data_IF_084128113111
#
_entry.id   IF_084128113111
#
_cell.length_a   1.000
_cell.length_b   1.000
_cell.length_c   1.000
_cell.angle_alpha   90.00
_cell.angle_beta   90.00
_cell.angle_gamma   90.00
#
_symmetry.space_group_name_H-M   'P 1'
#
loop_
_entity.id
_entity.type
_entity.pdbx_description
1 polymer ?
#
# COMPACT_ATOMS: atom_id res chain seq x y z
N UNK A 1 -51.07 21.73 17.99
CA UNK A 1 -49.78 21.47 16.93
C UNK A 1 -48.88 19.76 17.23
N UNK A 2 -49.59 19.12 16.49
CA UNK A 2 -48.96 17.30 16.54
C UNK A 2 -47.33 17.97 16.43
N UNK A 3 -45.98 17.59 16.79
CA UNK A 3 -44.72 17.32 16.30
C UNK A 3 -44.82 16.05 16.19
N UNK A 4 -44.37 17.00 14.31
CA UNK A 4 -43.94 16.56 13.37
C UNK A 4 -42.06 16.01 13.55
N UNK A 5 -42.40 14.80 14.58
CA UNK A 5 -40.77 14.06 14.54
C UNK A 5 -41.02 13.34 12.81
N UNK A 6 -39.84 14.18 12.04
CA UNK A 6 -39.35 13.83 11.37
C UNK A 6 -38.43 12.09 10.98
N UNK A 7 -39.02 11.32 11.09
CA UNK A 7 -38.36 9.76 11.72
C UNK A 7 -37.25 9.50 10.92
N UNK A 8 -36.05 10.50 11.03
CA UNK A 8 -34.86 10.16 10.62
C UNK A 8 -34.54 8.95 10.39
N UNK A 9 -34.16 8.27 9.29
CA UNK A 9 -33.65 6.99 9.06
C UNK A 9 -32.26 6.61 9.07
N UNK A 10 -31.44 5.72 9.21
CA UNK A 10 -30.65 5.24 9.04
C UNK A 10 -29.86 5.25 8.31
N UNK A 11 -28.46 5.68 7.61
CA UNK A 11 -28.14 5.58 6.60
C UNK A 11 -27.76 4.02 6.15
N UNK A 12 -27.39 3.27 7.40
CA UNK A 12 -26.51 1.93 7.09
C UNK A 12 -27.36 0.83 7.46
N UNK A 13 -28.45 0.90 7.80
CA UNK A 13 -29.87 0.31 8.18
C UNK A 13 -31.12 0.18 8.14
N UNK A 14 -31.48 1.26 7.45
CA UNK A 14 -32.39 2.19 7.02
C UNK A 14 -33.96 2.07 8.42
N UNK A 15 -33.19 1.69 10.01
CA UNK A 15 -34.05 1.46 10.52
C UNK A 15 -34.07 2.63 12.02
N UNK A 16 -35.01 3.07 12.32
CA UNK A 16 -35.37 4.58 12.86
C UNK A 16 -34.08 5.08 13.90
N UNK A 17 -33.93 6.41 14.08
CA UNK A 17 -32.63 6.72 14.26
C UNK A 17 -32.97 7.75 15.55
N UNK A 18 -32.44 7.20 16.81
CA UNK A 18 -32.73 8.43 18.12
C UNK A 18 -31.40 8.95 17.38
N UNK A 19 -31.65 10.89 17.57
CA UNK A 19 -31.07 11.77 17.31
C UNK A 19 -29.52 11.77 18.73
N UNK A 20 -28.45 10.56 18.24
CA UNK A 20 -26.90 10.92 19.17
C UNK A 20 -26.57 12.14 18.98
N UNK A 21 -26.13 13.04 19.84
CA UNK A 21 -25.49 14.02 19.89
C UNK A 21 -24.23 14.15 19.23
N UNK A 22 -23.81 13.45 19.16
CA UNK A 22 -22.07 13.45 18.61
C UNK A 22 -21.71 12.61 17.00
N UNK A 23 -22.13 13.97 16.13
CA UNK A 23 -21.20 14.06 15.18
C UNK A 23 -21.64 12.72 14.22
N UNK A 24 -22.16 11.57 13.97
CA UNK A 24 -22.42 11.15 13.20
C UNK A 24 -23.60 11.60 12.23
N UNK A 25 -23.43 12.70 11.55
CA UNK A 25 -24.75 13.35 11.18
C UNK A 25 -25.40 12.01 9.71
N UNK A 26 -26.54 11.30 10.81
CA UNK A 26 -27.10 10.25 9.68
C UNK A 26 -27.06 8.76 9.71
N UNK A 27 -26.77 8.23 11.28
CA UNK A 27 -26.50 6.95 11.57
C UNK A 27 -27.13 6.50 12.70
N UNK A 28 -27.15 5.54 12.86
CA UNK A 28 -27.90 4.98 14.80
C UNK A 28 -26.86 5.42 15.76
N UNK A 29 -26.90 4.49 16.58
CA UNK A 29 -26.36 4.41 17.88
C UNK A 29 -25.90 3.16 17.69
N UNK A 30 -26.31 2.44 16.85
CA UNK A 30 -25.69 0.28 16.24
C UNK A 30 -24.58 1.06 15.44
N UNK A 31 -25.36 1.72 14.21
CA UNK A 31 -24.57 1.77 13.15
C UNK A 31 -23.21 2.74 12.98
N UNK A 32 -23.32 3.75 13.73
CA UNK A 32 -22.68 4.94 13.46
C UNK A 32 -20.71 4.78 14.12
N UNK A 33 -20.62 4.40 15.21
CA UNK A 33 -19.43 3.93 15.35
C UNK A 33 -18.41 3.46 14.02
N UNK A 34 -19.40 2.16 13.35
CA UNK A 34 -19.08 1.58 11.74
C UNK A 34 -19.62 2.34 10.76
N UNK A 35 -20.43 3.30 10.43
CA UNK A 35 -20.76 3.70 9.53
C UNK A 35 -19.72 4.65 8.48
N UNK A 36 -19.31 5.38 8.90
CA UNK A 36 -17.89 5.87 7.80
C UNK A 36 -16.69 5.17 7.83
N UNK A 37 -16.70 3.78 8.29
CA UNK A 37 -15.89 2.89 7.96
C UNK A 37 -16.06 1.95 6.57
N UNK A 38 -15.49 2.02 6.07
CA UNK A 38 -15.30 1.01 4.77
C UNK A 38 -16.05 1.43 3.26
N UNK A 39 -16.33 2.86 3.49
CA UNK A 39 -16.50 3.74 2.44
C UNK A 39 -15.57 3.80 1.20
N UNK A 40 -15.24 2.50 0.63
CA UNK A 40 -14.55 3.23 -0.52
C UNK A 40 -15.14 3.49 -1.64
N UNK A 41 -14.99 4.40 -2.20
CA UNK A 41 -15.30 5.56 -3.44
C UNK A 41 -14.59 5.05 -4.51
N UNK A 42 -15.27 4.47 -5.96
CA UNK A 42 -14.01 4.43 -6.72
C UNK A 42 -13.72 5.44 -7.42
N UNK A 43 -14.41 6.60 -7.47
CA UNK A 43 -14.42 8.18 -7.90
C UNK A 43 -13.01 8.70 -7.45
N UNK A 44 -12.44 8.17 -6.13
CA UNK A 44 -11.05 8.41 -4.68
C UNK A 44 -10.18 8.04 -5.46
N UNK A 45 -10.36 6.59 -6.27
CA UNK A 45 -9.21 5.54 -6.90
C UNK A 45 -8.22 6.72 -8.09
N UNK A 46 -7.27 6.60 -8.43
CA UNK A 46 -6.54 7.27 -9.50
C UNK A 46 -7.25 6.63 -10.61
N UNK A 47 -7.59 7.37 -11.94
CA UNK A 47 -7.54 6.62 -13.09
C UNK A 47 -7.19 5.67 -13.50
N UNK A 48 -6.04 5.19 -13.80
CA UNK A 48 -5.83 3.96 -14.21
C UNK A 48 -6.26 2.42 -13.37
N UNK A 49 -6.27 3.03 -11.49
CA UNK A 49 -6.44 1.78 -11.05
C UNK A 49 -7.98 1.90 -10.84
N UNK A 50 -8.85 3.15 -11.21
CA UNK A 50 -10.41 2.42 -11.62
C UNK A 50 -10.16 1.85 -12.89
N UNK A 51 -10.19 2.56 -13.70
CA UNK A 51 -10.17 1.67 -15.44
C UNK A 51 -9.95 0.05 -14.98
N UNK A 52 -8.56 0.35 -14.42
CA UNK A 52 -7.97 -1.79 -14.15
C UNK A 52 -9.34 -2.47 -13.19
N UNK A 53 -9.49 -1.91 -12.44
CA UNK A 53 -11.25 -2.33 -11.41
C UNK A 53 -12.49 -2.36 -12.41
N UNK A 54 -12.60 -1.80 -12.70
CA UNK A 54 -13.91 -1.66 -13.46
C UNK A 54 -13.67 -2.62 -14.99
N UNK A 55 -12.61 -2.47 -15.45
CA UNK A 55 -12.74 -3.00 -17.33
C UNK A 55 -11.62 -4.00 -16.70
N UNK A 56 -11.11 -4.18 -16.14
CA UNK A 56 -9.99 -5.42 -16.46
C UNK A 56 -10.26 -6.52 -15.08
N UNK A 57 -11.14 -6.50 -14.34
CA UNK A 57 -11.40 -6.96 -13.00
C UNK A 57 -10.99 -8.58 -13.03
N UNK A 58 -11.17 -9.86 -14.00
CA UNK A 58 -10.95 -10.87 -14.13
C UNK A 58 -9.00 -10.82 -13.95
N UNK A 59 -8.00 -10.14 -14.48
CA UNK A 59 -6.79 -10.16 -14.32
C UNK A 59 -6.50 -9.80 -12.60
N UNK A 60 -7.20 -9.15 -11.88
CA UNK A 60 -7.11 -8.58 -10.52
C UNK A 60 -7.55 -10.05 -9.58
N UNK A 61 -8.52 -10.84 -9.99
CA UNK A 61 -9.03 -12.05 -9.04
C UNK A 61 -7.53 -13.37 -9.66
N UNK A 62 -6.73 -12.98 -10.70
CA UNK A 62 -5.97 -14.56 -11.31
C UNK A 62 -4.62 -13.77 -11.31
N UNK A 63 -3.92 -12.52 -10.51
CA UNK A 63 -2.49 -12.12 -10.06
C UNK A 63 -2.27 -12.42 -9.21
N UNK A 64 -1.56 -13.31 -8.58
CA UNK A 64 -1.13 -12.91 -7.44
C UNK A 64 -0.30 -11.79 -6.89
N UNK A 65 -0.55 -11.50 -5.29
CA UNK A 65 -0.03 -9.84 -5.35
C UNK A 65 1.50 -10.01 -5.13
N UNK A 66 1.72 -8.95 -5.96
CA UNK A 66 3.28 -8.68 -6.32
C UNK A 66 3.99 -8.02 -5.42
N UNK A 67 4.81 -8.23 -4.44
CA UNK A 67 5.19 -7.39 -3.22
C UNK A 67 6.03 -6.09 -3.86
N UNK A 68 6.34 -4.95 -3.55
CA UNK A 68 6.64 -4.07 -3.79
C UNK A 68 8.39 -4.15 -3.67
N UNK A 69 9.68 -3.87 -5.08
CA UNK A 69 10.50 -3.86 -4.30
C UNK A 69 11.18 -2.67 -3.32
N UNK A 70 11.94 -3.14 -2.62
CA UNK A 70 12.60 -1.74 -1.84
C UNK A 70 13.96 -1.69 -1.89
N UNK A 71 14.47 -2.29 -3.14
CA UNK A 71 15.40 -2.13 -3.57
C UNK A 71 15.85 -2.65 -5.07
N UNK A 72 17.21 -2.27 -5.86
CA UNK A 72 17.44 -2.55 -7.17
C UNK A 72 17.19 -4.40 -7.58
N UNK A 73 18.08 -5.29 -6.72
CA UNK A 73 17.80 -6.09 -6.56
C UNK A 73 16.78 -6.94 -6.53
N UNK A 74 15.65 -6.42 -5.64
CA UNK A 74 13.74 -6.73 -5.79
C UNK A 74 13.28 -6.31 -7.29
N UNK A 75 13.97 -4.93 -7.53
CA UNK A 75 13.15 -4.24 -8.97
C UNK A 75 13.58 -5.25 -10.33
N UNK A 76 14.78 -5.52 -10.44
CA UNK A 76 15.83 -6.56 -10.97
C UNK A 76 14.65 -8.17 -11.42
N UNK A 77 14.20 -8.77 -9.83
CA UNK A 77 13.70 -10.01 -9.95
C UNK A 77 12.47 -9.45 -10.42
N UNK A 78 11.84 -8.56 -9.74
CA UNK A 78 10.44 -7.98 -10.42
C UNK A 78 10.56 -8.20 -11.86
N UNK A 79 11.13 -7.20 -12.55
CA UNK A 79 10.89 -7.26 -14.01
C UNK A 79 11.45 -8.60 -15.07
N UNK A 80 12.12 -8.91 -14.40
CA UNK A 80 12.49 -10.42 -15.12
C UNK A 80 11.14 -10.93 -14.77
N UNK A 81 10.43 -11.14 -13.99
CA UNK A 81 9.09 -11.69 -14.20
C UNK A 81 7.68 -11.15 -14.89
N UNK A 82 7.82 -10.12 -15.36
CA UNK A 82 7.30 -9.11 -15.85
C UNK A 82 7.85 -9.35 -17.74
N UNK A 83 9.23 -9.53 -17.78
CA UNK A 83 9.91 -8.86 -19.33
C UNK A 83 10.06 -10.20 -19.91
N UNK A 84 10.20 -10.66 -20.84
CA UNK A 84 10.64 -11.83 -21.55
C UNK A 84 12.22 -12.04 -21.11
N UNK A 85 12.31 -13.17 -20.65
CA UNK A 85 14.41 -13.60 -20.86
C UNK A 85 15.34 -12.82 -21.71
N UNK A 86 14.78 -13.40 -22.82
CA UNK A 86 15.68 -12.68 -24.26
C UNK A 86 15.41 -11.30 -24.59
N UNK A 87 15.02 -9.96 -23.34
CA UNK A 87 14.77 -9.05 -23.28
C UNK A 87 15.99 -8.35 -23.56
N UNK A 88 16.42 -7.33 -24.41
CA UNK A 88 17.28 -6.51 -24.61
C UNK A 88 16.53 -5.04 -24.75
N UNK A 89 16.86 -4.12 -23.56
CA UNK A 89 16.87 -3.02 -23.52
C UNK A 89 16.95 -2.20 -24.63
N UNK A 90 16.23 -1.13 -25.06
CA UNK A 90 16.58 -0.22 -26.10
C UNK A 90 17.83 0.23 -26.21
N UNK A 91 18.44 -0.07 -27.22
CA UNK A 91 20.32 0.24 -26.88
C UNK A 91 20.99 -0.44 -26.32
N UNK A 92 20.65 -1.69 -25.89
CA UNK A 92 21.64 -2.34 -25.29
C UNK A 92 22.08 -3.59 -25.80
N UNK A 93 23.02 -4.35 -25.32
CA UNK A 93 24.20 -5.28 -25.99
C UNK A 93 23.83 -6.19 -25.44
N UNK A 94 23.17 -6.21 -24.25
CA UNK A 94 23.55 -7.63 -23.06
C UNK A 94 21.97 -7.75 -22.48
N UNK A 95 21.33 -8.98 -22.35
CA UNK A 95 19.99 -8.88 -21.53
C UNK A 95 19.81 -8.26 -20.37
N UNK A 96 19.06 -8.05 -19.71
CA UNK A 96 19.32 -7.11 -18.48
C UNK A 96 19.51 -7.94 -17.20
N UNK A 97 19.91 -8.75 -17.36
CA UNK A 97 19.83 -9.59 -15.79
C UNK A 97 21.49 -9.29 -15.87
N UNK A 98 22.00 -9.78 -17.54
CA UNK A 98 23.53 -9.39 -17.88
C UNK A 98 24.31 -8.37 -17.84
N UNK A 99 23.41 -7.06 -18.11
CA UNK A 99 23.55 -6.17 -18.43
C UNK A 99 23.80 -5.44 -16.87
N UNK A 100 23.20 -5.83 -16.10
CA UNK A 100 22.84 -4.71 -14.75
C UNK A 100 23.71 -6.00 -13.80
N UNK A 101 24.63 -7.07 -14.44
CA UNK A 101 25.67 -7.40 -13.44
C UNK A 101 26.80 -6.75 -13.87
N UNK A 102 26.66 -6.55 -15.14
CA UNK A 102 27.73 -6.24 -15.91
C UNK A 102 28.31 -4.65 -15.42
N UNK A 103 27.11 -4.10 -15.25
CA UNK A 103 27.10 -2.41 -14.57
C UNK A 103 27.58 -2.59 -13.19
N UNK A 104 26.84 -3.52 -12.49
CA UNK A 104 27.11 -4.01 -10.97
C UNK A 104 28.88 -3.95 -10.65
N UNK A 105 29.07 -4.50 -11.50
CA UNK A 105 30.82 -5.19 -10.71
C UNK A 105 31.52 -4.24 -11.58
N UNK A 106 31.10 -3.38 -11.98
CA UNK A 106 32.08 -2.32 -13.15
C UNK A 106 32.38 -1.48 -11.21
N UNK A 107 33.80 -0.76 -11.89
CA UNK A 107 34.16 -0.05 -10.88
C UNK A 107 33.00 1.54 -10.76
N UNK A 108 33.03 2.32 -9.33
CA UNK A 108 32.34 3.48 -8.89
C UNK A 108 32.87 4.42 -9.95
N UNK A 109 32.18 4.85 -11.28
CA UNK A 109 32.41 6.05 -12.10
C UNK A 109 32.05 7.67 -11.23
N UNK A 110 33.29 8.49 -11.04
CA UNK A 110 33.09 9.59 -10.83
C UNK A 110 33.51 10.73 -11.82
N UNK A 111 32.41 11.70 -11.80
CA UNK A 111 32.72 12.76 -12.94
C UNK A 111 33.54 13.48 -12.00
N UNK A 112 34.78 14.48 -12.72
CA UNK A 112 35.84 15.32 -12.27
C UNK A 112 35.46 16.64 -12.82
N UNK A 113 35.04 16.44 -14.04
CA UNK A 113 35.04 18.21 -14.67
C UNK A 113 34.61 17.33 -16.63
N UNK A 114 33.41 18.14 -17.00
CA UNK A 114 33.41 18.62 -18.21
C UNK A 114 33.73 19.81 -18.92
N UNK A 115 34.60 19.69 -19.88
CA UNK A 115 34.79 20.64 -20.35
C UNK A 115 34.26 21.28 -22.12
N UNK A 116 33.35 21.91 -22.51
CA UNK A 116 33.03 22.24 -23.68
C UNK A 116 33.46 22.96 -24.54
N UNK A 117 33.32 22.34 -25.83
CA UNK A 117 33.56 22.75 -27.36
C UNK A 117 32.70 23.25 -28.48
N UNK A 118 32.22 24.16 -28.55
CA UNK A 118 31.39 24.44 -29.65
C UNK A 118 30.18 22.79 -29.04
N UNK A 119 29.87 22.11 -30.49
CA UNK A 119 28.85 21.42 -30.56
C UNK A 119 29.36 19.90 -29.70
N UNK A 120 30.36 20.17 -29.05
CA UNK A 120 31.47 19.05 -29.01
C UNK A 120 31.77 19.45 -27.23
N UNK A 121 32.45 18.02 -26.23
CA UNK A 121 33.37 18.43 -25.43
C UNK A 121 33.80 17.13 -24.86
N UNK A 122 34.48 17.41 -24.00
CA UNK A 122 35.21 16.35 -23.03
C UNK A 122 35.06 15.59 -21.89
N UNK A 123 34.79 15.09 -21.40
CA UNK A 123 34.53 14.44 -20.56
C UNK A 123 35.72 13.83 -19.47
N UNK A 124 35.81 14.35 -18.42
CA UNK A 124 36.89 14.00 -17.46
C UNK A 124 36.53 13.12 -16.26
N UNK A 125 36.97 11.67 -16.07
CA UNK A 125 36.37 10.93 -15.09
C UNK A 125 37.25 9.82 -14.46
N UNK A 126 37.19 9.34 -13.36
CA UNK A 126 38.02 8.53 -12.08
C UNK A 126 36.91 7.43 -12.33
N UNK A 127 37.61 6.18 -12.57
CA UNK A 127 36.93 5.10 -11.62
C UNK A 127 38.12 4.50 -10.16
N UNK A 128 38.67 5.68 -10.14
CA UNK A 128 39.43 4.83 -8.93
C UNK A 128 38.52 5.45 -7.62
N UNK A 129 38.27 4.98 -6.09
CA UNK A 129 38.06 5.49 -4.62
C UNK A 129 39.00 5.70 -4.18
N UNK A 130 38.96 7.13 -3.66
CA UNK A 130 39.97 7.75 -3.08
C UNK A 130 39.82 7.43 -1.78
N UNK A 131 38.70 6.57 -1.02
CA UNK A 131 38.67 6.02 0.56
C UNK A 131 40.06 5.41 0.51
N UNK A 132 41.01 5.12 -0.35
CA UNK A 132 42.30 4.11 0.22
C UNK A 132 43.17 4.98 1.30
N UNK A 133 43.29 4.72 2.16
CA UNK A 133 43.99 5.29 3.07
C UNK A 133 45.53 5.22 2.93
N UNK A 134 46.13 5.36 1.60
CA UNK A 134 47.36 5.23 1.22
C UNK A 134 48.07 6.64 0.97
N UNK A 135 49.25 7.01 2.40
CA UNK A 135 49.67 8.06 1.79
C UNK A 135 50.66 8.00 0.23
N UNK A 136 50.74 6.86 -0.32
CA UNK A 136 51.53 7.48 -1.79
C UNK A 136 50.54 7.35 -3.17
N UNK A 137 49.31 8.23 -2.91
CA UNK A 137 48.40 8.20 -3.90
C UNK A 137 48.59 9.47 -4.53
N UNK A 138 49.36 8.54 -6.06
CA UNK A 138 49.69 9.86 -6.72
C UNK A 138 48.59 9.75 -8.04
N UNK A 139 48.05 10.68 -7.92
CA UNK A 139 46.84 10.35 -9.17
C UNK A 139 47.01 10.58 -10.42
N UNK A 140 46.32 9.26 -10.82
CA UNK A 140 46.34 9.17 -12.31
C UNK A 140 45.94 10.33 -13.11
N UNK A 141 46.69 10.43 -14.50
CA UNK A 141 45.85 10.97 -15.43
C UNK A 141 43.97 10.39 -15.16
N UNK A 142 43.20 11.63 -15.69
CA UNK A 142 42.09 11.36 -15.65
C UNK A 142 42.06 10.62 -16.54
N UNK A 143 40.75 9.58 -16.87
CA UNK A 143 40.10 8.90 -18.58
C UNK A 143 39.27 10.31 -18.67
N UNK A 144 39.58 10.33 -20.10
CA UNK A 144 38.95 11.03 -20.88
C UNK A 144 37.45 10.44 -22.03
N UNK A 145 36.63 11.20 -22.10
CA UNK A 145 35.33 10.67 -22.89
C UNK A 145 35.03 11.88 -23.79
N UNK A 146 35.34 11.51 -24.90
CA UNK A 146 35.19 12.68 -26.11
C UNK A 146 33.61 12.92 -26.36
N UNK A 147 33.08 13.57 -27.02
CA UNK A 147 31.45 13.25 -27.01
C UNK A 147 31.10 14.78 -28.09
N UNK A 148 30.27 14.44 -29.04
CA UNK A 148 29.68 15.39 -30.14
C UNK A 148 27.84 15.30 -29.73
N UNK A 149 27.42 16.38 -29.73
CA UNK A 149 26.09 16.94 -29.61
C UNK A 149 25.16 16.71 -31.22
N UNK A 150 23.89 16.59 -31.20
CA UNK A 150 23.17 16.76 -32.12
C UNK A 150 22.25 17.97 -31.49
N UNK A 151 22.01 18.79 -32.88
CA UNK A 151 21.26 19.85 -32.62
C UNK A 151 20.39 20.24 -32.05
N UNK A 152 19.32 18.69 -31.35
CA UNK A 152 18.66 19.18 -30.31
C UNK A 152 19.24 18.46 -28.46
N UNK A 153 20.47 17.97 -28.70
CA UNK A 153 20.79 17.57 -26.95
C UNK A 153 21.67 18.87 -26.49
N UNK A 154 21.76 19.19 -24.84
CA UNK A 154 22.16 20.07 -24.07
C UNK A 154 24.04 19.50 -23.94
N UNK A 155 24.69 20.08 -23.09
CA UNK A 155 25.95 19.76 -22.77
C UNK A 155 25.26 18.84 -21.50
N UNK A 156 26.30 18.03 -21.08
CA UNK A 156 25.72 17.26 -19.77
C UNK A 156 26.57 18.01 -18.65
N UNK A 157 26.09 18.15 -17.46
CA UNK A 157 26.50 18.84 -16.38
C UNK A 157 27.22 17.95 -15.93
N UNK A 158 28.36 18.66 -14.82
CA UNK A 158 29.44 17.94 -14.18
C UNK A 158 28.56 17.21 -13.05
N UNK A 159 27.86 18.01 -12.64
CA UNK A 159 27.03 17.50 -11.29
C UNK A 159 25.77 16.15 -11.81
N UNK A 160 25.52 15.66 -12.93
CA UNK A 160 24.43 15.15 -13.34
C UNK A 160 24.18 14.03 -12.98
N UNK A 161 23.38 13.80 -11.79
CA UNK A 161 23.51 12.43 -11.56
C UNK A 161 23.26 11.07 -12.28
N UNK A 162 23.18 10.82 -13.79
CA UNK A 162 22.67 10.02 -14.53
C UNK A 162 24.01 9.85 -15.28
N UNK A 163 25.02 10.99 -15.72
CA UNK A 163 25.95 10.74 -16.31
C UNK A 163 27.28 10.02 -15.53
N UNK A 164 27.38 9.19 -14.83
CA UNK A 164 28.60 8.43 -14.28
C UNK A 164 27.68 7.29 -14.61
N UNK A 165 26.41 7.09 -14.18
CA UNK A 165 26.08 5.72 -14.63
C UNK A 165 25.66 5.40 -16.13
N UNK A 166 25.61 6.77 -17.04
CA UNK A 166 25.60 6.41 -18.26
C UNK A 166 26.73 5.63 -18.80
N UNK A 167 28.21 6.29 -18.50
CA UNK A 167 29.43 5.87 -18.43
C UNK A 167 29.83 4.26 -18.18
N UNK A 168 29.33 4.59 -17.30
CA UNK A 168 29.74 2.51 -16.80
C UNK A 168 28.55 1.81 -17.49
N UNK A 169 27.52 1.86 -17.96
CA UNK A 169 26.60 1.57 -18.99
C UNK A 169 27.38 0.90 -20.27
N UNK A 170 28.17 2.57 -21.06
CA UNK A 170 28.82 2.00 -21.92
C UNK A 170 30.09 1.09 -21.64
N UNK A 171 31.14 1.84 -20.47
CA UNK A 171 32.64 1.31 -20.61
C UNK A 171 32.33 -0.24 -20.08
N UNK A 172 31.15 -0.62 -19.45
CA UNK A 172 31.23 -2.37 -19.36
C UNK A 172 30.57 -3.03 -20.25
N UNK A 173 30.49 -2.37 -22.03
CA UNK A 173 29.73 -2.89 -22.87
C UNK A 173 28.62 -3.37 -22.64
N UNK A 174 27.63 -3.08 -21.63
CA UNK A 174 26.15 -3.48 -21.56
C UNK A 174 25.54 -2.35 -22.99
N UNK A 175 25.77 -1.05 -22.85
CA UNK A 175 25.34 -0.29 -23.85
C UNK A 175 26.31 0.08 -24.69
N UNK A 176 26.24 0.36 -26.18
CA UNK A 176 27.24 0.82 -26.93
C UNK A 176 26.71 2.71 -27.31
N UNK A 177 25.76 3.35 -26.79
CA UNK A 177 25.03 4.88 -27.28
C UNK A 177 26.26 5.33 -26.32
N UNK A 178 26.29 6.87 -27.09
CA UNK A 178 26.87 7.84 -26.30
C UNK A 178 26.27 8.03 -25.04
N UNK A 179 26.82 8.34 -23.97
CA UNK A 179 26.61 8.15 -22.81
C UNK A 179 25.61 9.30 -22.36
N UNK A 180 25.57 10.78 -23.18
CA UNK A 180 24.99 11.86 -23.48
C UNK A 180 23.54 12.13 -24.04
N UNK A 181 23.19 11.15 -24.92
CA UNK A 181 22.31 10.75 -25.46
C UNK A 181 21.53 9.76 -24.53
N UNK A 182 22.42 8.51 -24.41
CA UNK A 182 21.22 7.62 -23.41
C UNK A 182 21.59 8.09 -21.57
N UNK A 183 21.97 9.30 -21.61
CA UNK A 183 21.07 10.39 -20.53
C UNK A 183 19.89 10.88 -20.91
N UNK A 184 19.69 11.69 -21.90
CA UNK A 184 18.93 12.36 -22.35
C UNK A 184 17.31 11.93 -22.82
N UNK A 185 18.14 10.46 -23.40
CA UNK A 185 16.57 9.44 -23.34
C UNK A 185 16.09 8.81 -22.56
N UNK A 186 16.54 8.39 -21.28
CA UNK A 186 16.28 8.22 -19.73
C UNK A 186 15.47 9.13 -19.09
N UNK A 187 16.38 10.32 -19.62
CA UNK A 187 15.61 11.74 -18.43
C UNK A 187 13.94 11.89 -19.54
N UNK A 188 14.14 11.64 -20.92
CA UNK A 188 12.82 11.81 -21.43
C UNK A 188 11.76 10.84 -21.28
N UNK A 189 12.06 9.61 -21.04
CA UNK A 189 11.69 8.35 -20.32
C UNK A 189 11.04 8.71 -19.09
N UNK A 190 11.72 8.42 -18.39
CA UNK A 190 11.24 8.81 -17.26
C UNK A 190 10.17 9.96 -16.75
N UNK A 191 10.71 11.19 -17.34
CA UNK A 191 9.68 12.19 -17.48
C UNK A 191 8.23 11.83 -17.28
N UNK A 192 8.18 10.68 -18.53
CA UNK A 192 6.81 10.60 -18.88
C UNK A 192 5.60 9.95 -18.57
N UNK A 193 6.53 9.09 -17.20
CA UNK A 193 6.01 7.55 -16.55
C UNK A 193 6.36 7.84 -15.42
N UNK A 194 7.62 8.43 -15.07
CA UNK A 194 8.21 8.36 -13.57
C UNK A 194 7.86 9.12 -13.08
N UNK A 195 7.38 10.60 -13.36
CA UNK A 195 7.01 11.52 -12.63
C UNK A 195 5.89 11.26 -11.78
N UNK A 196 5.84 11.84 -10.58
CA UNK A 196 4.47 12.12 -9.89
C UNK A 196 3.71 10.64 -9.37
N UNK A 197 3.53 9.96 -8.61
CA UNK A 197 2.24 9.19 -8.25
C UNK A 197 2.04 8.14 -9.09
N UNK A 198 3.02 7.44 -9.88
CA UNK A 198 2.93 6.36 -10.84
C UNK A 198 2.41 4.99 -10.03
N UNK A 199 2.50 4.95 -8.79
CA UNK A 199 2.25 3.72 -7.94
C UNK A 199 1.14 4.32 -6.80
N UNK A 200 0.55 5.64 -7.20
CA UNK A 200 -0.55 6.03 -6.05
C UNK A 200 -1.42 5.65 -6.74
N UNK A 201 -2.36 5.27 -5.67
CA UNK A 201 -3.62 4.37 -5.75
C UNK A 201 -5.14 4.88 -5.28
N UNK A 202 -4.77 5.18 -4.09
CA UNK A 202 -5.83 6.15 -3.67
C UNK A 202 -5.50 7.23 -2.45
N UNK A 203 -5.45 8.65 -3.35
CA UNK A 203 -5.15 9.89 -2.74
C UNK A 203 -5.56 10.27 -1.69
N UNK A 204 -7.15 9.93 -1.41
CA UNK A 204 -8.46 10.20 -0.34
C UNK A 204 -7.89 9.92 0.83
N UNK A 205 -7.33 8.98 0.94
CA UNK A 205 -6.77 8.53 1.90
C UNK A 205 -6.30 9.36 3.25
N UNK A 206 -5.10 10.39 2.37
CA UNK A 206 -4.44 11.21 2.92
C UNK A 206 -5.12 12.61 4.04
N UNK A 207 -6.31 12.62 3.59
CA UNK A 207 -6.74 13.69 4.60
C UNK A 207 -6.94 13.64 5.51
N UNK A 208 -6.88 12.58 6.15
CA UNK A 208 -7.49 12.32 7.67
C UNK A 208 -6.35 11.72 8.75
N UNK A 209 -5.72 11.18 8.24
CA UNK A 209 -4.48 9.83 9.01
C UNK A 209 -3.16 9.92 8.04
N UNK A 210 -2.65 11.07 7.12
CA UNK A 210 -1.44 11.27 7.26
C UNK A 210 -0.66 10.60 5.76
N UNK A 211 -1.40 9.02 5.85
CA UNK A 211 -0.44 8.08 4.64
C UNK A 211 -1.40 7.70 3.33
N UNK A 212 -1.00 8.34 2.48
CA UNK A 212 -1.56 7.94 0.83
C UNK A 212 -1.56 6.27 1.04
N UNK A 213 -2.11 5.74 -0.10
CA UNK A 213 -2.02 4.62 -0.29
C UNK A 213 -1.32 4.26 -1.41
N UNK A 214 0.01 4.40 -1.31
CA UNK A 214 0.97 3.69 -2.37
C UNK A 214 1.58 2.34 -2.50
N UNK A 215 1.74 2.02 -3.66
CA UNK A 215 2.41 0.50 -3.85
C UNK A 215 4.15 0.53 -3.43
N UNK A 216 4.68 1.53 -3.95
CA UNK A 216 6.15 1.06 -3.65
C UNK A 216 6.06 2.96 -3.20
N UNK A 217 7.39 3.12 -2.65
CA UNK A 217 7.77 4.34 -2.48
C UNK A 217 9.14 4.67 -2.93
N UNK A 218 9.31 4.21 -3.12
CA UNK A 218 11.30 3.95 -3.98
C UNK A 218 11.66 3.31 -5.43
N UNK A 219 11.94 4.11 -6.57
CA UNK A 219 11.98 3.86 -7.64
C UNK A 219 13.34 3.19 -7.53
N UNK A 220 13.66 2.23 -8.62
CA UNK A 220 15.04 1.73 -8.73
C UNK A 220 16.07 2.78 -9.25
N UNK A 221 17.18 2.68 -8.68
CA UNK A 221 18.60 3.56 -8.45
C UNK A 221 18.78 3.45 -10.03
N UNK A 222 19.18 2.25 -10.19
CA UNK A 222 20.11 2.10 -12.03
C UNK A 222 19.13 2.47 -12.79
N UNK A 223 19.74 2.97 -13.99
CA UNK A 223 19.14 3.23 -15.12
C UNK A 223 18.75 2.65 -15.99
N UNK A 224 19.32 1.52 -15.79
CA UNK A 224 18.86 0.53 -16.83
C UNK A 224 17.53 -0.65 -16.17
N UNK A 225 17.19 -0.30 -14.90
CA UNK A 225 16.13 -0.72 -14.06
C UNK A 225 14.82 -0.13 -14.40
N UNK A 226 15.26 1.40 -14.31
CA UNK A 226 14.43 2.46 -14.70
C UNK A 226 14.01 2.44 -16.10
N UNK A 227 15.01 2.43 -17.08
CA UNK A 227 14.39 1.85 -18.52
C UNK A 227 13.11 0.76 -18.79
N UNK A 228 13.85 -0.21 -18.13
CA UNK A 228 12.74 -1.46 -18.46
C UNK A 228 11.21 -1.31 -17.49
N UNK A 229 11.41 -0.42 -16.39
CA UNK A 229 10.08 0.01 -15.63
C UNK A 229 9.08 0.99 -16.59
N UNK A 230 10.25 1.97 -16.98
CA UNK A 230 9.44 2.90 -18.08
C UNK A 230 9.01 2.40 -19.00
N UNK A 231 9.69 1.66 -19.86
CA UNK A 231 8.95 0.60 -21.05
C UNK A 231 7.81 0.13 -20.99
N UNK A 232 7.60 -0.52 -19.60
CA UNK A 232 6.79 -1.32 -19.05
C UNK A 232 5.82 -0.45 -18.85
N UNK A 233 5.48 0.82 -18.85
CA UNK A 233 4.77 2.12 -18.23
C UNK A 233 4.03 2.15 -19.49
N UNK A 234 4.88 2.58 -20.31
CA UNK A 234 4.62 2.96 -21.85
C UNK A 234 3.92 2.25 -22.24
N UNK A 235 4.41 0.71 -22.26
CA UNK A 235 2.94 -0.46 -23.03
C UNK A 235 3.94 -1.15 -23.93
N UNK A 236 5.44 -0.50 -23.67
CA UNK A 236 6.20 -1.16 -25.01
C UNK A 236 6.38 -2.90 -24.88
N UNK A 237 6.31 -3.25 -24.09
CA UNK A 237 6.31 -4.87 -24.09
C UNK A 237 4.54 -5.33 -23.57
N UNK A 238 4.14 -5.16 -24.81
CA UNK A 238 2.71 -4.89 -24.95
C UNK A 238 1.46 -4.87 -23.33
N UNK A 239 0.53 -5.60 -23.02
CA UNK A 239 -0.27 -5.09 -22.42
C UNK A 239 -0.23 -5.53 -21.18
N UNK A 240 -0.01 -7.17 -21.07
CA UNK A 240 0.00 -7.87 -20.32
C UNK A 240 1.06 -7.33 -18.95
N UNK A 241 2.15 -6.94 -19.10
CA UNK A 241 2.98 -6.89 -18.28
C UNK A 241 2.99 -5.79 -17.52
N UNK A 242 2.28 -4.59 -18.18
CA UNK A 242 1.72 -3.64 -17.69
C UNK A 242 0.41 -3.81 -16.78
N UNK A 243 -0.22 -4.79 -17.36
CA UNK A 243 -1.49 -5.16 -16.51
C UNK A 243 -0.99 -6.20 -15.09
N UNK A 244 -0.41 -6.98 -15.39
CA UNK A 244 0.30 -8.10 -14.30
C UNK A 244 1.17 -6.63 -13.45
N UNK A 245 1.49 -5.27 -13.61
CA UNK A 245 2.40 -4.77 -12.61
C UNK A 245 1.11 -4.41 -11.43
N UNK A 246 0.65 -3.36 -12.45
CA UNK A 246 -0.54 -2.60 -12.34
C UNK A 246 -1.45 -3.57 -11.40
N UNK A 247 -1.62 -5.25 -11.46
CA UNK A 247 -2.60 -5.76 -11.13
C UNK A 247 -1.74 -6.25 -8.90
N UNK A 248 -0.87 -6.49 -9.19
CA UNK A 248 0.34 -6.07 -8.60
C UNK A 248 0.03 -5.58 -7.44
N UNK A 249 0.29 -4.20 -8.15
CA UNK A 249 0.18 -3.06 -7.03
C UNK A 249 -1.26 -2.77 -6.22
N UNK A 250 -2.27 -3.07 -7.18
CA UNK A 250 -3.49 -2.90 -6.57
C UNK A 250 -3.75 -3.84 -5.52
N UNK A 251 -3.48 -5.27 -5.82
CA UNK A 251 -4.19 -6.38 -4.96
C UNK A 251 -3.67 -5.93 -3.13
N UNK A 252 -1.73 -5.82 -3.48
CA UNK A 252 -0.70 -5.77 -2.69
C UNK A 252 -1.23 -4.48 -1.82
N UNK A 253 -1.60 -3.21 -2.00
CA UNK A 253 -2.01 -1.66 -1.88
C UNK A 253 -3.55 -1.38 -0.76
N UNK A 254 -4.68 -2.09 -1.92
CA UNK A 254 -5.61 -1.97 -1.64
C UNK A 254 -6.64 -3.58 -2.22
N UNK A 255 -7.58 -3.55 -0.80
CA UNK A 255 -8.70 -4.16 -0.97
C UNK A 255 -9.74 -4.00 -2.13
N UNK A 256 -9.28 -3.64 -3.81
CA UNK A 256 -10.09 -3.24 -4.13
C UNK A 256 -11.78 -3.64 -4.81
N UNK A 257 -12.02 -4.94 -4.03
CA UNK A 257 -13.16 -5.56 -4.09
C UNK A 257 -13.98 -4.71 -3.61
N UNK A 258 -13.28 -3.65 -1.94
CA UNK A 258 -14.55 -2.50 -1.67
C UNK A 258 -14.76 -1.07 -2.50
N UNK A 259 -13.95 -1.20 -3.22
CA UNK A 259 -14.05 0.21 -4.18
C UNK A 259 -14.92 -0.40 -5.40
N UNK A 260 -15.58 -0.89 -5.23
CA UNK A 260 -16.56 -1.70 -6.61
C UNK A 260 -18.38 -0.51 -6.18
N UNK A 261 -18.41 0.14 -7.33
CA UNK A 261 -19.55 0.85 -7.87
C UNK A 261 -21.08 0.31 -6.65
N UNK A 262 -21.25 1.73 -5.81
CA UNK A 262 -21.98 2.12 -4.77
C UNK A 262 -23.61 0.73 -4.21
N UNK A 263 -24.22 0.33 -5.43
CA UNK A 263 -25.45 -0.34 -6.19
C UNK A 263 -25.21 -1.76 -5.33
N UNK A 264 -24.63 -2.28 -5.68
CA UNK A 264 -24.04 -3.87 -5.88
C UNK A 264 -23.49 -4.13 -4.41
N UNK A 265 -23.07 -2.93 -3.49
CA UNK A 265 -22.26 -3.29 -2.00
C UNK A 265 -22.87 -3.28 -1.03
N UNK A 266 -23.78 -1.86 -1.57
CA UNK A 266 -25.01 -1.26 -0.83
C UNK A 266 -25.73 -2.34 0.43
N UNK A 267 -26.43 -2.55 -0.58
CA UNK A 267 -27.72 -3.80 -0.35
C UNK A 267 -27.08 -4.98 0.33
N UNK A 268 -26.19 -5.66 0.38
CA UNK A 268 -25.33 -6.53 1.27
C UNK A 268 -24.68 -5.86 2.71
N UNK A 269 -24.21 -5.26 2.56
CA UNK A 269 -23.74 -4.07 3.80
C UNK A 269 -24.83 -3.40 4.54
N UNK A 270 -26.06 -3.38 3.71
CA UNK A 270 -27.41 -2.50 4.42
C UNK A 270 -27.84 -3.84 5.57
N UNK A 271 -27.90 -4.82 4.51
CA UNK A 271 -28.65 -5.75 5.21
C UNK A 271 -27.66 -6.63 6.52
N UNK A 272 -26.43 -6.87 6.38
CA UNK A 272 -25.49 -6.99 7.58
C UNK A 272 -25.23 -6.04 8.69
N UNK A 273 -25.99 -4.40 8.37
CA UNK A 273 -26.14 -3.69 9.43
C UNK A 273 -27.48 -3.69 10.16
N UNK A 274 -28.52 -3.87 8.90
CA UNK A 274 -30.04 -4.45 9.52
C UNK A 274 -29.54 -6.09 10.70
N UNK A 275 -29.28 -6.48 10.14
CA UNK A 275 -29.09 -8.13 11.10
C UNK A 275 -28.17 -8.15 12.43
N UNK A 276 -27.09 -6.97 12.37
CA UNK A 276 -26.46 -6.57 13.52
C UNK A 276 -27.73 -5.89 14.42
N UNK A 277 -27.80 -4.69 13.98
CA UNK A 277 -29.19 -4.33 14.41
C UNK A 277 -30.46 -4.99 15.20
N UNK A 278 -31.02 -6.22 14.83
CA UNK A 278 -31.76 -7.25 14.82
C UNK A 278 -30.87 -7.96 16.13
N UNK A 279 -29.61 -8.20 16.07
CA UNK A 279 -28.87 -8.68 17.33
C UNK A 279 -28.80 -8.05 18.48
N UNK A 280 -28.35 -6.92 18.46
CA UNK A 280 -28.78 -5.86 19.45
C UNK A 280 -30.14 -5.30 19.68
N UNK A 281 -30.64 -5.26 19.22
CA UNK A 281 -32.26 -5.14 19.62
C UNK A 281 -33.10 -6.54 20.45
N UNK A 282 -32.78 -8.02 20.12
CA UNK A 282 -32.99 -9.22 20.49
C UNK A 282 -32.18 -9.39 22.07
N UNK A 283 -31.24 -8.89 22.27
CA UNK A 283 -29.79 -9.01 23.75
C UNK A 283 -29.76 -8.12 24.11
N UNK A 284 -30.65 -7.58 25.63
CA UNK A 284 -30.24 -6.15 26.28
C UNK A 284 -29.25 -6.14 26.96
N UNK A 285 -28.23 -7.47 27.16
CA UNK A 285 -26.86 -7.83 27.18
C UNK A 285 -25.95 -6.81 26.42
N UNK A 286 -26.09 -6.63 25.55
CA UNK A 286 -25.45 -5.37 24.25
C UNK A 286 -26.04 -4.64 24.19
N UNK A 287 -25.12 -3.42 24.60
CA UNK A 287 -25.49 -2.10 25.02
C UNK A 287 -24.73 -1.13 23.76
N UNK A 288 -25.89 -0.60 22.86
CA UNK A 288 -25.03 0.26 21.55
C UNK A 288 -24.62 1.81 22.53
N UNK A 289 -23.35 1.96 22.24
CA UNK A 289 -22.86 3.35 22.87
C UNK A 289 -22.30 3.91 21.40
N UNK A 290 -22.11 5.39 21.83
CA UNK A 290 -21.28 6.39 20.68
C UNK A 290 -19.65 5.59 20.14
N UNK A 291 -19.07 4.59 21.72
CA UNK A 291 -17.78 4.60 21.16
C UNK A 291 -17.56 2.98 20.59
N UNK A 292 -18.71 1.91 20.49
CA UNK A 292 -19.06 0.79 20.37
C UNK A 292 -19.81 0.04 20.63
N UNK A 293 -20.39 -1.32 20.71
CA UNK A 293 -21.11 -2.24 21.43
C UNK A 293 -20.27 -2.30 23.07
N UNK A 294 -20.93 -2.55 24.21
CA UNK A 294 -20.35 -3.00 25.06
C UNK A 294 -21.14 -3.82 25.68
N UNK A 295 -20.66 -5.64 25.44
CA UNK A 295 -20.92 -6.37 25.92
C UNK A 295 -20.77 -7.43 27.50
N UNK A 296 -22.26 -7.72 27.60
CA UNK A 296 -21.99 -8.50 28.96
C UNK A 296 -22.09 -10.04 28.51
N UNK A 297 -20.34 -10.54 29.02
CA UNK A 297 -20.62 -11.48 28.14
C UNK A 297 -21.14 -13.00 29.63
N UNK A 298 -21.64 -14.08 29.59
CA UNK A 298 -22.21 -15.32 30.07
C UNK A 298 -21.24 -15.13 31.29
N UNK A 299 -19.54 -15.21 31.51
CA UNK A 299 -18.76 -15.13 32.66
C UNK A 299 -19.24 -14.33 33.57
N UNK A 300 -20.03 -13.11 32.83
CA UNK A 300 -19.90 -11.81 33.67
C UNK A 300 -18.60 -10.65 33.32
N UNK A 301 -17.93 -11.01 32.41
CA UNK A 301 -16.85 -10.19 32.06
C UNK A 301 -17.72 -8.77 31.19
N UNK A 302 -17.17 -7.75 30.90
CA UNK A 302 -17.52 -7.02 29.85
C UNK A 302 -16.75 -6.46 29.66
N UNK A 303 -17.26 -6.46 27.63
CA UNK A 303 -16.36 -5.83 26.64
C UNK A 303 -16.69 -4.67 25.45
N UNK A 304 -16.41 -4.00 25.78
CA UNK A 304 -16.08 -3.45 24.69
C UNK A 304 -15.85 -3.50 23.03
N UNK A 305 -16.43 -3.28 22.43
CA UNK A 305 -16.46 -3.80 20.86
C UNK A 305 -16.01 -2.07 20.37
N UNK A 306 -14.93 -2.14 20.19
CA UNK A 306 -14.55 -0.84 19.70
C UNK A 306 -13.37 -0.88 18.18
N UNK A 307 -13.81 0.02 17.14
CA UNK A 307 -13.25 0.24 16.16
C UNK A 307 -12.25 0.43 16.88
N UNK A 308 -10.97 0.38 16.38
CA UNK A 308 -9.93 0.56 16.24
C UNK A 308 -9.34 1.20 14.70
N UNK A 309 -8.07 1.65 14.17
CA UNK A 309 -7.47 2.03 13.31
C UNK A 309 -7.34 0.78 12.04
N UNK A 310 -8.12 0.73 10.73
CA UNK A 310 -7.65 -0.16 9.76
C UNK A 310 -6.45 0.42 9.70
N UNK A 311 -5.40 -0.69 10.28
CA UNK A 311 -4.25 -1.43 9.12
C UNK A 311 -4.41 -2.89 8.21
N UNK A 312 -4.32 -2.37 6.68
CA UNK A 312 -3.90 -3.45 6.36
C UNK A 312 -5.63 -4.42 5.83
N UNK A 313 -6.33 -3.46 5.40
CA UNK A 313 -7.50 -3.58 4.93
C UNK A 313 -8.88 -5.10 5.68
N UNK A 314 -8.11 -5.34 6.76
CA UNK A 314 -9.15 -5.97 7.57
C UNK A 314 -9.40 -5.37 8.72
N UNK A 315 -10.75 -5.27 8.96
CA UNK A 315 -11.30 -4.30 10.15
C UNK A 315 -10.75 -5.08 11.33
N UNK A 316 -9.77 -4.76 12.45
CA UNK A 316 -8.99 -4.92 13.17
C UNK A 316 -10.36 -4.16 14.36
N UNK A 317 -11.54 -5.23 14.56
CA UNK A 317 -12.25 -4.74 15.88
C UNK A 317 -11.35 -5.11 16.79
N UNK A 318 -11.49 -4.05 17.99
CA UNK A 318 -10.94 -4.59 18.92
C UNK A 318 -11.73 -4.60 20.14
N UNK A 319 -11.20 -6.06 21.24
CA UNK A 319 -12.12 -6.08 22.11
C UNK A 319 -11.72 -5.72 23.40
N UNK A 320 -11.92 -4.02 23.82
CA UNK A 320 -11.52 -3.96 25.26
C UNK A 320 -11.77 -4.41 26.22
N UNK A 321 -11.67 -5.35 27.04
CA UNK A 321 -11.89 -5.73 28.58
C UNK A 321 -12.18 -4.56 29.20
N UNK A 322 -13.87 -4.09 29.77
CA UNK A 322 -13.79 -3.18 30.83
C UNK A 322 -13.53 -3.82 32.21
N UNK A 323 -11.98 -2.97 32.83
CA UNK A 323 -12.39 -3.51 34.24
C UNK A 323 -13.54 -3.28 35.36
N UNK A 324 -13.79 -4.06 36.33
CA UNK A 324 -15.00 -4.04 36.99
C UNK A 324 -14.41 -2.62 37.97
N UNK A 325 -15.33 -2.09 38.25
CA UNK A 325 -15.27 -1.10 39.32
C UNK A 325 -14.66 -1.36 40.46
N UNK A 326 -14.37 -2.49 40.84
CA UNK A 326 -13.67 -2.87 42.20
C UNK A 326 -12.12 -2.95 42.68
N UNK A 327 -11.14 -2.64 41.79
CA UNK A 327 -10.01 -3.17 41.43
C UNK A 327 -9.13 -1.46 41.43
N UNK A 328 -8.67 -1.83 42.49
CA UNK A 328 -8.22 -0.04 43.33
C UNK A 328 -6.54 -0.25 42.51
N UNK A 329 -6.12 -0.98 41.82
CA UNK A 329 -4.82 -0.98 41.48
C UNK A 329 -4.61 -0.89 40.34
N UNK A 330 -4.77 0.32 39.49
CA UNK A 330 -4.06 0.41 38.01
C UNK A 330 -4.55 0.19 37.20
N UNK A 331 -4.66 0.65 36.04
CA UNK A 331 -5.69 0.45 34.32
C UNK A 331 -5.06 -0.39 33.88
N UNK A 332 -4.75 -1.75 33.92
CA UNK A 332 -4.25 -2.90 33.04
C UNK A 332 -5.11 -3.52 32.20
N UNK A 333 -5.20 -2.35 31.24
CA UNK A 333 -5.84 -2.13 30.00
C UNK A 333 -5.41 -3.73 29.38
N UNK A 334 -6.18 -5.01 29.83
CA UNK A 334 -5.70 -6.06 28.71
C UNK A 334 -6.91 -5.70 27.68
N UNK A 335 -6.63 -5.17 26.73
CA UNK A 335 -7.38 -5.57 25.28
C UNK A 335 -6.79 -6.46 24.43
N UNK A 336 -8.18 -7.45 24.28
CA UNK A 336 -8.04 -8.25 23.16
C UNK A 336 -8.19 -7.75 21.87
N UNK A 337 -7.31 -7.96 20.87
CA UNK A 337 -7.35 -7.36 19.71
C UNK A 337 -7.99 -9.13 19.11
N UNK A 338 -8.95 -9.58 18.43
CA UNK A 338 -9.30 -10.00 18.08
C UNK A 338 -9.24 -9.76 16.54
N UNK A 339 -8.19 -10.13 15.87
CA UNK A 339 -8.39 -10.17 14.36
C UNK A 339 -9.49 -10.97 14.08
N UNK A 340 -9.71 -10.65 12.84
CA UNK A 340 -11.09 -11.22 11.61
C UNK A 340 -9.48 -11.69 11.03
N UNK A 341 -10.09 -12.72 10.20
CA UNK A 341 -9.21 -13.82 9.04
C UNK A 341 -8.89 -12.52 8.04
N UNK A 342 -7.67 -12.16 7.44
CA UNK A 342 -7.40 -11.58 6.01
C UNK A 342 -7.77 -12.13 4.96
N UNK A 343 -8.90 -11.84 4.49
CA UNK A 343 -9.54 -11.97 3.67
C UNK A 343 -11.20 -12.60 3.94
N UNK A 344 -11.70 -11.87 4.62
CA UNK A 344 -13.26 -12.85 5.08
C UNK A 344 -14.18 -12.09 4.28
N UNK A 345 -14.93 -12.24 3.57
CA UNK A 345 -15.81 -12.24 3.13
C UNK A 345 -17.14 -12.04 2.82
N UNK A 346 -17.05 -11.95 4.70
CA UNK A 346 -18.46 -11.65 5.15
C UNK A 346 -18.65 -9.77 5.56
N UNK A 347 -19.93 -9.28 4.99
CA UNK A 347 -19.73 -7.96 5.10
C UNK A 347 -19.51 -7.67 6.62
N UNK A 348 -19.24 -6.35 7.23
CA UNK A 348 -18.82 -5.54 8.26
C UNK A 348 -19.78 -5.74 9.01
N UNK A 349 -20.84 -5.78 9.27
CA UNK A 349 -22.07 -5.60 9.83
C UNK A 349 -22.48 -7.26 10.50
N UNK A 350 -22.37 -8.22 9.53
CA UNK A 350 -21.96 -9.58 9.81
C UNK A 350 -21.02 -10.22 10.93
N UNK A 351 -19.74 -9.69 10.72
CA UNK A 351 -18.73 -9.25 10.69
C UNK A 351 -18.68 -8.87 12.51
N UNK A 352 -18.96 -7.90 12.89
CA UNK A 352 -19.47 -7.78 14.21
C UNK A 352 -20.42 -8.19 14.55
N UNK A 353 -21.71 -8.61 14.40
CA UNK A 353 -22.58 -9.61 14.83
C UNK A 353 -21.75 -10.91 15.53
N UNK A 354 -21.50 -11.56 14.43
CA UNK A 354 -20.75 -12.26 14.92
C UNK A 354 -20.17 -12.59 16.28
N UNK A 355 -18.70 -11.40 16.04
CA UNK A 355 -18.11 -10.99 17.23
C UNK A 355 -18.98 -10.29 18.49
N UNK A 356 -19.71 -9.62 18.73
CA UNK A 356 -20.69 -9.44 19.74
C UNK A 356 -21.34 -10.91 20.34
N UNK A 357 -22.04 -11.93 19.42
CA UNK A 357 -22.34 -13.07 20.04
C UNK A 357 -21.56 -13.84 20.77
N UNK A 358 -20.51 -14.23 20.07
CA UNK A 358 -18.90 -14.89 20.69
C UNK A 358 -18.20 -13.76 22.20
N UNK A 359 -18.35 -12.52 22.05
CA UNK A 359 -18.14 -12.38 23.27
C UNK A 359 -19.44 -12.17 24.41
N UNK A 360 -20.99 -12.23 23.64
CA UNK A 360 -21.93 -12.51 24.38
C UNK A 360 -21.62 -14.49 25.04
N UNK A 361 -20.87 -15.09 24.72
CA UNK A 361 -21.08 -16.63 24.53
C UNK A 361 -19.46 -16.90 24.87
N UNK A 362 -19.24 -15.82 25.99
CA UNK A 362 -17.79 -15.37 26.41
C UNK A 362 -16.89 -16.95 26.90
N UNK A 363 -17.60 -17.59 27.64
CA UNK A 363 -17.30 -18.79 27.89
C UNK A 363 -16.97 -20.10 27.01
N UNK A 364 -17.55 -20.13 25.95
CA UNK A 364 -17.96 -21.18 24.62
C UNK A 364 -16.88 -20.78 24.11
N UNK A 365 -16.90 -19.31 23.52
CA UNK A 365 -14.96 -18.86 22.99
C UNK A 365 -14.07 -18.90 23.38
N UNK A 366 -13.87 -19.09 24.57
CA UNK A 366 -12.77 -18.84 25.33
C UNK A 366 -11.92 -20.33 25.65
N UNK A 367 -12.63 -21.45 25.03
CA UNK A 367 -12.43 -22.85 25.30
C UNK A 367 -11.41 -22.92 23.51
N UNK A 368 -11.64 -21.46 22.91
CA UNK A 368 -10.87 -21.82 21.57
C UNK A 368 -9.76 -20.68 21.09
N UNK A 369 -9.75 -19.39 22.04
CA UNK A 369 -9.49 -18.37 22.45
C UNK A 369 -8.65 -18.28 23.21
N UNK A 370 -7.62 -18.53 23.46
CA UNK A 370 -6.65 -18.11 24.72
C UNK A 370 -6.41 -16.81 25.49
N UNK A 371 -6.64 -15.84 24.33
CA UNK A 371 -6.70 -14.71 25.31
C UNK A 371 -7.82 -14.45 26.07
N UNK A 372 -9.07 -14.68 25.22
CA UNK A 372 -10.74 -14.71 26.19
C UNK A 372 -10.04 -15.58 27.09
N UNK A 373 -9.84 -16.58 27.08
CA UNK A 373 -9.59 -17.24 28.37
C UNK A 373 -8.89 -16.78 29.51
N UNK A 374 -7.76 -16.07 29.39
CA UNK A 374 -7.42 -15.45 30.47
C UNK A 374 -8.43 -14.32 30.48
N UNK A 375 -9.55 -14.34 30.58
CA UNK A 375 -10.46 -13.07 31.03
C UNK A 375 -11.14 -13.89 31.88
N UNK A 376 -12.12 -14.87 31.61
CA UNK A 376 -12.92 -16.27 31.54
C UNK A 376 -12.72 -16.28 33.17
N UNK A 377 -11.16 -17.02 33.03
CA UNK A 377 -10.27 -17.40 34.00
C UNK A 377 -10.60 -16.38 35.38
N UNK A 378 -10.94 -15.23 35.78
CA UNK A 378 -10.78 -14.32 36.46
C UNK A 378 -12.02 -14.03 36.99
N UNK A 379 -13.17 -14.34 36.42
CA UNK A 379 -14.78 -14.05 36.89
C UNK A 379 -15.14 -15.57 37.13
N UNK A 380 -15.06 -16.65 36.48
CA UNK A 380 -15.32 -18.22 36.60
C UNK A 380 -14.28 -18.89 37.64
N UNK A 381 -13.29 -18.62 37.91
CA UNK A 381 -11.82 -19.40 38.70
C UNK A 381 -11.55 -20.62 37.64
N UNK A 382 -10.65 -21.16 38.04
CA UNK A 382 -9.85 -21.95 37.64
C UNK A 382 -10.75 -23.34 37.11
N UNK A 383 -10.99 -24.13 36.25
CA UNK A 383 -11.52 -25.28 36.30
C UNK A 383 -12.58 -25.14 35.25
N UNK A 384 -13.35 -24.34 34.54
CA UNK A 384 -14.32 -23.97 33.38
C UNK A 384 -14.32 -24.57 31.98
N UNK A 385 -12.71 -24.75 31.54
CA UNK A 385 -12.50 -24.70 30.52
C UNK A 385 -13.00 -26.55 29.55
#
# INVERSE_FOLDING_TARGET
>A
MRDMLIEATCKSCDGPRKISHNGSVGYCEVCGPYANRDVHKIENLTPWARAMIVQERAILDDVEPIRPPNNDSQWLKLLQQLIPSDYLPMGGNLPLEVAYEAIRNYPRVEIQRVVEHGDSGTIFYSTENPDADDGDYIPQKPNEWDYQLDDEDEHPCQYDEYLPEALVENISGAFSNDPIKRVSYIKNLCKRVLYYDTFLIDPSYGILDGNQRRWCSILPERMILRQALAEILLGHHGQEPLWRLRAGAINDTVYWKNYLSTVEWEEPRKKSFQYLRQIVEANPEIIPTPKGLVIKGESGANYLLQTKRFNEGAPTTVVLNLPSVSSQTGPTKQSVCIHMEPGCKLPLGDRIAALALALFNDIKTARRIEELAVIVDKFQGQGWR
#
